data_IF_681414638909
#
_entry.id   IF_681414638909
#
_cell.length_a   1.000
_cell.length_b   1.000
_cell.length_c   1.000
_cell.angle_alpha   90.00
_cell.angle_beta   90.00
_cell.angle_gamma   90.00
#
_symmetry.space_group_name_H-M   'P 1'
#
loop_
_entity.id
_entity.type
_entity.pdbx_description
1 polymer ?
#
# COMPACT_ATOMS: atom_id res chain seq x y z
N UNK A 1 -18.61 -19.86 -1.35
CA UNK A 1 -17.09 -19.79 -0.45
C UNK A 1 -17.14 -18.08 -0.95
N UNK A 2 -17.82 -17.67 0.81
CA UNK A 2 -18.33 -16.32 0.80
C UNK A 2 -17.43 -15.40 1.64
N UNK A 3 -16.96 -14.26 1.14
CA UNK A 3 -16.49 -12.68 2.27
C UNK A 3 -16.09 -12.96 3.14
N UNK A 4 -15.03 -14.16 3.09
CA UNK A 4 -14.12 -14.28 4.41
C UNK A 4 -13.36 -13.29 4.73
N UNK A 5 -13.40 -12.53 5.95
CA UNK A 5 -13.18 -11.62 6.84
C UNK A 5 -11.92 -12.14 7.45
N UNK A 6 -10.49 -11.82 7.15
CA UNK A 6 -9.58 -12.02 7.92
C UNK A 6 -9.34 -10.20 8.91
N UNK A 7 -9.01 -10.53 10.00
CA UNK A 7 -8.47 -9.40 10.82
C UNK A 7 -7.30 -9.02 10.17
N UNK A 8 -6.52 -9.47 10.19
CA UNK A 8 -5.12 -9.32 9.35
C UNK A 8 -5.13 -9.91 8.18
N UNK A 9 -3.35 -10.00 7.89
CA UNK A 9 -2.90 -10.60 6.45
C UNK A 9 -2.82 -12.26 6.55
N UNK A 10 -3.43 -13.01 5.72
CA UNK A 10 -3.04 -14.11 5.23
C UNK A 10 -1.52 -14.20 4.43
N UNK A 11 -0.62 -15.02 5.08
CA UNK A 11 0.33 -15.43 4.66
C UNK A 11 0.77 -15.63 2.93
N UNK A 12 0.24 -15.82 1.93
CA UNK A 12 0.37 -15.42 0.88
C UNK A 12 0.28 -13.89 0.43
N UNK A 13 -0.71 -12.72 1.14
CA UNK A 13 -0.32 -11.33 1.06
C UNK A 13 0.58 -10.85 1.74
N UNK A 14 1.11 -11.11 2.94
CA UNK A 14 2.17 -10.82 3.76
C UNK A 14 3.39 -11.44 3.25
N UNK A 15 3.24 -12.47 2.04
CA UNK A 15 4.46 -12.57 1.67
C UNK A 15 4.71 -11.69 0.66
N UNK A 16 3.65 -11.28 -0.41
CA UNK A 16 3.40 -10.70 -1.76
C UNK A 16 3.76 -8.97 -1.69
N UNK A 17 3.75 -8.82 -0.64
CA UNK A 17 3.80 -7.40 0.51
C UNK A 17 5.04 -7.34 0.93
N UNK A 18 6.33 -8.40 0.62
CA UNK A 18 7.81 -8.31 1.27
C UNK A 18 8.64 -7.48 -0.24
N UNK A 19 8.15 -7.23 -1.38
CA UNK A 19 8.53 -6.82 -2.20
C UNK A 19 8.13 -5.32 -3.15
N UNK A 20 8.48 -4.52 -3.93
CA UNK A 20 7.74 -3.58 -4.18
C UNK A 20 6.49 -3.71 -5.11
N UNK A 21 5.34 -3.79 -5.38
CA UNK A 21 4.61 -4.33 -6.18
C UNK A 21 3.30 -2.92 -6.26
N UNK A 22 2.83 -3.28 -7.58
CA UNK A 22 1.48 -2.06 -7.66
C UNK A 22 0.23 -2.42 -6.80
N UNK A 23 -0.21 -1.65 -5.80
CA UNK A 23 -1.30 -1.42 -5.31
C UNK A 23 -2.10 -0.23 -5.80
N UNK A 24 -3.39 0.09 -5.47
CA UNK A 24 -4.16 1.18 -5.22
C UNK A 24 -4.55 1.34 -3.97
N UNK A 25 -3.96 2.67 -3.40
CA UNK A 25 -4.39 3.30 -2.03
C UNK A 25 -5.53 3.85 -2.38
N UNK A 26 -6.96 3.55 -1.21
CA UNK A 26 -8.22 4.85 -1.62
C UNK A 26 -7.77 5.15 0.01
N UNK A 27 -8.48 6.67 -0.24
CA UNK A 27 -7.92 7.53 1.57
C UNK A 27 -9.34 8.44 1.12
N UNK A 28 -9.84 9.44 1.94
CA UNK A 28 -10.91 10.19 1.76
C UNK A 28 -9.96 11.36 1.56
N UNK A 29 -10.63 12.20 0.83
CA UNK A 29 -10.33 13.68 0.42
C UNK A 29 -10.55 14.79 0.99
N UNK A 30 -9.38 15.44 1.55
CA UNK A 30 -9.57 16.24 2.70
C UNK A 30 -10.51 17.74 1.94
N UNK A 31 -10.30 17.99 0.78
CA UNK A 31 -11.18 19.01 0.24
C UNK A 31 -12.71 18.59 -0.20
N UNK A 32 -12.63 17.68 -0.78
CA UNK A 32 -14.04 17.34 -1.38
C UNK A 32 -15.14 16.27 -0.17
N UNK A 33 -14.42 15.49 0.45
CA UNK A 33 -14.62 14.33 1.17
C UNK A 33 -15.24 13.07 0.26
N UNK A 34 -14.56 13.47 -0.72
CA UNK A 34 -15.49 11.96 -2.03
C UNK A 34 -14.05 10.97 -1.77
N UNK A 35 -13.79 9.75 -1.84
CA UNK A 35 -13.09 9.00 -2.45
C UNK A 35 -11.75 9.35 -3.10
N UNK A 36 -10.65 9.47 -2.74
CA UNK A 36 -9.62 9.56 -3.69
C UNK A 36 -8.35 8.04 -3.64
N UNK A 37 -8.32 8.01 -5.24
CA UNK A 37 -7.70 6.70 -5.63
C UNK A 37 -6.31 7.36 -6.05
N UNK A 38 -4.80 6.35 -5.46
CA UNK A 38 -3.50 6.68 -6.23
C UNK A 38 -3.26 4.99 -6.18
N UNK A 39 -2.34 4.94 -7.17
CA UNK A 39 -1.62 3.75 -7.51
C UNK A 39 -0.11 4.34 -6.71
N UNK A 40 0.27 3.46 -5.99
CA UNK A 40 1.43 3.28 -5.23
C UNK A 40 2.52 2.25 -5.65
N UNK A 41 3.42 1.58 -5.14
CA UNK A 41 4.17 0.67 -4.90
C UNK A 41 5.05 0.66 -3.94
N UNK A 42 5.30 1.71 -3.49
CA UNK A 42 6.56 0.88 -1.89
C UNK A 42 5.19 0.89 -0.98
N UNK A 43 5.16 -0.18 -1.01
CA UNK A 43 4.34 -0.90 0.12
C UNK A 43 4.95 -2.10 0.94
N UNK A 44 4.66 -2.16 2.23
CA UNK A 44 5.84 -3.43 2.97
C UNK A 44 4.69 -3.81 4.17
N UNK A 45 4.60 -5.06 4.23
CA UNK A 45 4.27 -5.69 5.42
C UNK A 45 5.08 -6.15 6.33
N UNK A 46 4.69 -5.03 7.78
CA UNK A 46 6.08 -4.88 8.60
C UNK A 46 5.37 -5.97 9.57
N UNK A 47 4.42 -6.72 10.14
CA UNK A 47 3.58 -7.74 9.98
C UNK A 47 2.49 -8.49 9.79
N UNK A 48 1.28 -9.35 10.50
CA UNK A 48 0.34 -9.21 9.16
C UNK A 48 -1.01 -8.46 9.74
N UNK A 49 -0.50 -7.64 10.78
CA UNK A 49 -2.08 -6.80 11.16
C UNK A 49 -1.06 -5.03 10.79
N UNK A 50 -0.28 -5.11 9.81
CA UNK A 50 0.48 -3.45 10.21
C UNK A 50 1.12 -3.97 8.81
N UNK A 51 0.69 -3.01 7.93
CA UNK A 51 0.87 -2.34 6.18
C UNK A 51 2.02 -1.11 6.28
N UNK A 52 2.90 -0.75 5.74
CA UNK A 52 3.84 0.28 5.53
C UNK A 52 3.44 0.98 4.38
N UNK A 53 3.39 2.01 3.86
CA UNK A 53 4.00 3.16 2.62
C UNK A 53 4.53 3.76 2.79
N UNK A 54 5.21 4.05 1.42
CA UNK A 54 5.76 5.62 1.43
C UNK A 54 5.12 6.13 -0.10
N UNK A 55 5.12 7.64 0.21
CA UNK A 55 5.05 8.86 -0.78
C UNK A 55 5.19 9.81 -0.13
N UNK A 56 5.59 10.75 -1.31
CA UNK A 56 6.34 12.20 -1.18
C UNK A 56 5.50 12.83 -0.51
N UNK A 57 6.30 13.56 0.66
CA UNK A 57 5.18 14.58 2.21
C UNK A 57 4.94 15.81 1.32
N UNK A 58 4.22 15.84 0.03
CA UNK A 58 3.74 16.65 -0.40
C UNK A 58 2.26 15.97 -1.02
N UNK A 59 2.30 14.78 -0.88
CA UNK A 59 1.65 14.06 -1.62
C UNK A 59 -0.26 14.45 -0.78
N UNK A 60 -0.94 14.81 -2.06
CA UNK A 60 -2.66 14.62 -1.59
C UNK A 60 -2.71 13.62 -0.37
N UNK A 61 -2.12 12.73 -0.43
CA UNK A 61 -2.65 11.38 0.42
C UNK A 61 -2.20 11.32 1.85
N UNK A 62 -1.19 12.57 2.18
CA UNK A 62 -0.44 12.88 3.59
C UNK A 62 -1.88 14.21 4.21
N UNK A 63 -2.09 14.52 3.24
CA UNK A 63 -3.03 15.53 3.98
C UNK A 63 -4.89 15.01 4.11
N UNK A 64 -4.90 14.66 3.30
CA UNK A 64 -6.40 13.19 3.16
C UNK A 64 -5.53 12.64 4.76
N UNK A 65 -4.91 11.61 4.93
CA UNK A 65 -5.14 10.88 6.16
C UNK A 65 -4.89 11.98 7.57
N UNK A 66 -4.16 13.05 7.47
CA UNK A 66 -3.83 13.70 8.10
C UNK A 66 -5.51 14.45 8.54
N UNK A 67 -6.40 14.36 7.66
CA UNK A 67 -7.72 14.75 7.66
C UNK A 67 -9.04 14.01 8.18
N UNK A 68 -8.52 12.03 7.99
CA UNK A 68 -9.39 11.15 7.97
C UNK A 68 -8.61 10.01 7.58
N UNK A 69 -8.37 9.67 8.77
CA UNK A 69 -7.52 8.30 9.17
C UNK A 69 -7.91 6.89 7.87
N UNK A 70 -8.97 6.96 7.73
CA UNK A 70 -9.60 5.83 7.03
C UNK A 70 -8.44 5.48 6.00
N UNK A 71 -8.06 4.20 5.43
CA UNK A 71 -7.34 4.17 3.87
C UNK A 71 -7.68 2.93 3.77
N UNK A 72 -7.82 2.04 2.61
CA UNK A 72 -7.63 1.07 1.90
C UNK A 72 -6.81 0.61 0.79
N UNK A 73 -6.16 -0.44 0.75
CA UNK A 73 -4.97 -0.65 0.29
C UNK A 73 -6.24 -2.14 -0.70
N UNK A 74 -5.91 -1.29 -2.13
CA UNK A 74 -6.70 -2.62 -3.03
C UNK A 74 -5.38 -3.84 -3.51
N UNK A 75 -4.91 -4.82 -3.26
CA UNK A 75 -4.20 -5.50 -3.84
C UNK A 75 -4.82 -7.02 -4.74
N UNK A 76 -3.79 -6.74 -5.97
CA UNK A 76 -4.17 -8.37 -6.77
C UNK A 76 -2.69 -9.38 -6.04
N UNK A 77 -3.62 -10.38 -5.25
CA UNK A 77 -2.13 -11.27 -5.03
C UNK A 77 -3.16 -12.44 -5.09
N UNK A 78 -2.57 -13.69 -4.52
CA UNK A 78 -2.99 -15.08 -4.66
C UNK A 78 -4.35 -15.78 -5.00
N UNK A 79 -4.25 -15.29 -6.70
CA UNK A 79 -5.12 -15.92 -8.18
C UNK A 79 -6.21 -14.51 -7.40
N UNK A 80 -6.24 -13.58 -6.81
CA UNK A 80 -7.80 -12.85 -6.16
C UNK A 80 -7.65 -11.65 -6.11
N UNK A 81 -8.52 -10.89 -5.85
CA UNK A 81 -8.18 -9.62 -5.29
C UNK A 81 -8.74 -9.06 -4.15
N UNK A 82 -8.11 -8.57 -3.24
CA UNK A 82 -8.19 -8.33 -1.64
C UNK A 82 -8.25 -6.43 -1.09
N UNK A 83 -9.16 -6.43 -0.38
CA UNK A 83 -9.20 -5.12 0.41
C UNK A 83 -8.48 -4.86 1.71
N UNK A 84 -7.70 -4.11 1.59
CA UNK A 84 -7.09 -4.02 3.35
C UNK A 84 -7.28 -2.83 3.89
N UNK A 85 -8.17 -3.21 4.38
CA UNK A 85 -9.06 -1.68 5.39
C UNK A 85 -8.40 -1.75 6.99
N UNK A 86 -8.18 -0.25 7.25
CA UNK A 86 -7.71 0.39 8.33
C UNK A 86 -7.36 2.01 8.22
N UNK A 87 -6.84 2.26 9.67
CA UNK A 87 -6.61 3.28 10.27
C UNK A 87 -5.08 3.98 9.92
N UNK A 88 -5.14 4.91 8.90
CA UNK A 88 -3.48 5.16 8.56
C UNK A 88 -3.04 6.36 9.50
N UNK A 89 -1.27 6.66 10.05
CA UNK A 89 -1.07 7.32 10.31
C UNK A 89 0.38 7.58 9.35
N UNK A 90 0.38 9.04 10.52
CA UNK A 90 1.88 9.35 9.42
C UNK A 90 3.08 9.35 10.72
N UNK A 91 3.99 8.00 10.44
CA UNK A 91 4.96 7.81 11.39
C UNK A 91 6.27 8.26 11.58
N UNK A 92 6.41 8.95 9.91
CA UNK A 92 7.63 9.92 9.71
C UNK A 92 7.46 10.75 8.99
N UNK A 93 7.23 12.20 9.15
CA UNK A 93 7.20 12.83 7.95
C UNK A 93 8.29 13.00 7.05
N UNK A 94 9.88 12.62 7.44
CA UNK A 94 10.76 12.18 6.39
C UNK A 94 11.61 10.74 6.52
N UNK A 95 11.24 10.13 5.87
CA UNK A 95 11.61 8.28 6.15
C UNK A 95 13.44 8.56 5.99
N UNK A 96 14.30 8.38 6.84
CA UNK A 96 15.86 8.33 6.93
C UNK A 96 16.54 7.41 5.62
N UNK A 97 17.55 7.64 5.42
CA UNK A 97 18.01 7.13 4.47
C UNK A 97 18.04 6.76 2.41
N UNK A 98 16.76 7.89 2.69
CA UNK A 98 16.54 7.71 1.24
C UNK A 98 16.99 8.80 0.72
N UNK A 99 16.77 9.34 -1.03
CA UNK A 99 17.25 10.52 -1.47
C UNK A 99 16.11 11.34 -1.34
N UNK A 100 14.92 11.38 -1.38
CA UNK A 100 13.62 11.40 -1.66
C UNK A 100 13.35 12.21 -0.12
N UNK A 101 12.76 13.39 -0.46
CA UNK A 101 11.51 14.08 0.97
C UNK A 101 10.51 12.81 0.97
N UNK A 102 10.07 11.76 1.12
CA UNK A 102 9.17 10.61 1.44
C UNK A 102 8.82 10.55 2.89
N UNK A 103 7.43 10.58 3.32
CA UNK A 103 6.63 10.00 4.68
C UNK A 103 6.54 8.67 4.64
N UNK A 104 6.35 8.49 5.92
CA UNK A 104 6.33 6.86 6.22
C UNK A 104 5.10 6.81 6.86
N UNK A 105 4.27 5.91 6.48
CA UNK A 105 2.73 6.15 6.50
C UNK A 105 2.52 4.58 7.39
N UNK A 106 2.18 4.25 8.26
CA UNK A 106 1.23 2.97 8.76
C UNK A 106 -0.14 2.60 8.64
N UNK A 107 -0.72 1.77 7.95
CA UNK A 107 -1.83 1.55 8.18
C UNK A 107 -2.03 0.18 9.10
N UNK A 108 -2.43 0.52 10.16
CA UNK A 108 -2.84 -0.96 11.43
C UNK A 108 -4.55 -1.14 10.84
N UNK A 109 -4.17 -2.46 10.22
CA UNK A 109 -5.62 -3.22 9.76
C UNK A 109 -6.97 -3.50 10.70
N UNK A 110 -7.42 -3.05 9.99
CA UNK A 110 -9.21 -3.56 10.92
C UNK A 110 -9.83 -4.64 10.07
N UNK A 111 -9.37 -5.20 8.77
CA UNK A 111 -9.98 -6.20 8.14
C UNK A 111 -8.97 -6.17 7.05
N UNK A 112 -9.40 -7.68 6.60
CA UNK A 112 -8.68 -8.69 5.31
C UNK A 112 -9.96 -8.61 4.16
N UNK A 113 -10.32 -8.60 3.24
CA UNK A 113 -11.44 -8.91 2.27
C UNK A 113 -10.77 -9.65 1.33
N UNK A 114 -11.51 -10.60 0.45
CA UNK A 114 -11.35 -10.88 -0.57
C UNK A 114 -12.98 -10.20 -1.47
N UNK A 115 -12.52 -9.47 -2.47
CA UNK A 115 -13.16 -8.70 -2.87
C UNK A 115 -13.54 -9.33 -4.67
N UNK A 116 -12.98 -10.20 -5.13
CA UNK A 116 -13.39 -10.82 -5.99
C UNK A 116 -14.47 -11.25 -6.53
N UNK A 117 -15.06 -10.92 -7.51
CA UNK A 117 -16.27 -11.24 -8.25
C UNK A 117 -17.02 -12.83 -7.90
N UNK A 118 -17.85 -13.15 -7.69
CA UNK A 118 -18.34 -14.42 -8.13
C UNK A 118 -17.52 -15.41 -9.29
N UNK A 119 -16.92 -16.42 -9.36
CA UNK A 119 -16.78 -17.81 -10.35
C UNK A 119 -15.73 -16.85 -10.96
N UNK A 120 -14.90 -16.69 -10.51
CA UNK A 120 -13.36 -15.80 -11.25
C UNK A 120 -12.27 -16.00 -10.60
N UNK A 121 -11.34 -16.09 -11.44
CA UNK A 121 -9.82 -15.70 -10.63
C UNK A 121 -9.26 -14.90 -11.28
N UNK A 122 -7.89 -14.50 -10.86
CA UNK A 122 -7.03 -13.44 -11.38
C UNK A 122 -6.40 -14.53 -11.76
N UNK A 123 -6.02 -14.87 -13.29
CA UNK A 123 -5.31 -15.76 -14.12
C UNK A 123 -3.75 -15.13 -14.33
N UNK A 124 -3.41 -13.39 -14.56
CA UNK A 124 -2.24 -12.94 -15.11
C UNK A 124 -2.33 -12.07 -13.82
N UNK A 125 -1.40 -11.20 -13.08
CA UNK A 125 -1.37 -9.95 -12.59
C UNK A 125 -1.22 -8.54 -13.12
N UNK A 126 -1.05 -7.98 -12.72
CA UNK A 126 -0.94 -6.39 -13.90
C UNK A 126 0.85 -6.39 -13.70
N UNK A 127 1.49 -5.93 -14.72
CA UNK A 127 3.41 -5.98 -14.73
C UNK A 127 2.99 -4.28 -14.92
N UNK A 128 4.53 -4.25 -14.45
CA UNK A 128 4.53 -2.34 -15.07
C UNK A 128 6.12 -2.33 -15.62
N UNK A 129 6.33 -1.42 -16.04
CA UNK A 129 7.70 -1.06 -16.76
C UNK A 129 8.15 0.06 -16.06
N UNK A 130 9.44 0.35 -15.75
CA UNK A 130 10.33 1.55 -15.89
C UNK A 130 10.13 2.32 -17.19
N UNK A 131 9.99 3.62 -17.12
CA UNK A 131 9.70 3.74 -18.92
C UNK A 131 11.55 5.18 -18.49
N UNK A 132 11.16 5.47 -17.54
CA UNK A 132 12.51 6.54 -17.33
C UNK A 132 13.82 6.15 -16.23
N UNK A 133 14.95 6.35 -16.96
CA UNK A 133 16.24 5.89 -15.79
C UNK A 133 15.95 4.66 -15.09
N UNK A 134 16.22 3.84 -15.64
CA UNK A 134 15.73 2.20 -14.59
C UNK A 134 16.33 1.94 -13.90
N UNK A 135 17.53 2.10 -14.02
CA UNK A 135 19.06 2.18 -12.88
C UNK A 135 18.55 3.02 -12.11
N UNK A 136 18.60 3.78 -11.88
CA UNK A 136 17.83 5.11 -10.80
C UNK A 136 16.65 4.68 -10.24
N UNK A 137 15.68 4.27 -11.01
CA UNK A 137 14.52 4.12 -10.30
C UNK A 137 14.55 2.73 -9.53
N UNK A 138 15.38 1.86 -10.18
CA UNK A 138 15.46 0.25 -9.48
C UNK A 138 16.28 0.58 -7.90
N UNK A 139 17.39 1.23 -7.95
CA UNK A 139 18.19 1.95 -7.11
C UNK A 139 17.36 2.43 -5.71
N UNK A 140 17.00 3.35 -6.35
CA UNK A 140 15.63 3.91 -5.41
C UNK A 140 14.53 3.13 -4.90
N UNK A 141 13.93 2.39 -5.65
CA UNK A 141 13.05 1.39 -4.53
C UNK A 141 13.77 0.74 -4.09
N UNK A 142 15.02 0.26 -4.21
CA UNK A 142 15.61 -0.69 -3.32
C UNK A 142 15.91 -0.22 -2.23
N UNK A 143 16.20 1.43 -2.14
CA UNK A 143 16.67 2.23 -0.52
C UNK A 143 15.43 2.54 0.01
N UNK A 144 14.25 2.79 -0.58
CA UNK A 144 12.99 2.87 -0.13
C UNK A 144 12.28 1.88 1.05
N UNK A 145 12.43 0.47 -0.02
CA UNK A 145 12.12 -0.58 0.78
C UNK A 145 13.05 -1.00 1.67
N UNK A 146 14.02 -0.71 1.70
CA UNK A 146 15.17 -1.18 3.17
C UNK A 146 14.98 -0.25 3.52
N UNK A 147 14.80 0.82 4.09
CA UNK A 147 14.46 2.10 4.55
C UNK A 147 13.37 1.75 5.44
N UNK A 148 12.17 1.74 4.85
CA UNK A 148 11.03 0.94 5.42
C UNK A 148 11.16 0.10 6.04
N UNK A 149 11.64 -1.39 5.83
CA UNK A 149 11.74 -2.45 6.92
C UNK A 149 12.95 -2.15 8.01
N UNK A 150 13.51 -1.06 8.04
CA UNK A 150 14.20 -0.85 9.13
C UNK A 150 13.72 0.50 10.36
N UNK A 151 12.30 0.69 9.90
CA UNK A 151 11.80 1.74 11.00
C UNK A 151 10.55 0.88 11.74
#
# INVERSE_FOLDING_TARGET
MANQVEPKLIKPLFDELQKERFVTLATVDHETGGPNVSAISWVLAKDEGTVYFAVDNRSRIIDNIKSNDKAVINLIANESTYSISGTASVQQEKLEGVPLKLALVEINISEVRDVMFYGSKIVAEPQYDKTYDKDAAARLDKQVMDAMRKA
#
